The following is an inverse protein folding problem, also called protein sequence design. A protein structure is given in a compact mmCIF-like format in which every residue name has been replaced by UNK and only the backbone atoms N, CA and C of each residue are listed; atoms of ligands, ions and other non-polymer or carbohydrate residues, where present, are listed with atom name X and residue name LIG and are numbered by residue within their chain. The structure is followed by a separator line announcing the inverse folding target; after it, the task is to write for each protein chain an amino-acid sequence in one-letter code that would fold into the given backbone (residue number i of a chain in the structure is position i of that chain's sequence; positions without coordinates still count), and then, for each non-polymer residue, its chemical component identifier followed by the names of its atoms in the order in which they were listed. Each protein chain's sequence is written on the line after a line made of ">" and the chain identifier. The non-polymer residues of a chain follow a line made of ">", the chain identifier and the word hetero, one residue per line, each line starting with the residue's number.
data_IF_470590503253
#
_entry.id   IF_470590503253
#
_cell.length_a   1.000
_cell.length_b   1.000
_cell.length_c   1.000
_cell.angle_alpha   90.00
_cell.angle_beta   90.00
_cell.angle_gamma   90.00
#
_symmetry.space_group_name_H-M   'P 1'
#
loop_
_entity.id
_entity.type
_entity.pdbx_description
1 polymer ?
#
# COMPACT_ATOMS: atom_id res chain seq x y z
N UNK A 1 12.56 -0.41 30.22
CA UNK A 1 11.87 0.99 28.95
C UNK A 1 11.44 0.69 27.75
N UNK A 2 9.93 0.55 27.57
CA UNK A 2 9.30 -0.38 26.26
C UNK A 2 10.15 0.71 25.25
N UNK A 3 10.33 -0.21 24.35
CA UNK A 3 10.61 -0.11 22.99
C UNK A 3 9.68 0.27 22.18
N UNK A 4 9.62 1.93 21.75
CA UNK A 4 8.59 2.20 20.87
C UNK A 4 9.04 2.18 19.51
N UNK A 5 8.09 1.31 18.38
CA UNK A 5 8.02 0.68 17.08
C UNK A 5 8.41 2.06 16.20
N UNK A 6 9.12 1.97 15.25
CA UNK A 6 10.10 3.54 14.50
C UNK A 6 10.26 2.86 12.98
N UNK A 7 9.45 3.28 11.89
CA UNK A 7 10.37 3.09 10.96
C UNK A 7 11.36 4.26 10.27
N UNK A 8 12.46 4.12 10.34
CA UNK A 8 13.25 5.03 9.70
C UNK A 8 13.10 5.01 8.44
N UNK A 9 12.70 6.27 7.76
CA UNK A 9 12.05 6.77 6.42
C UNK A 9 13.01 7.96 5.63
N UNK A 10 13.84 7.29 4.61
CA UNK A 10 14.79 8.55 4.00
C UNK A 10 13.99 9.02 2.60
N UNK A 11 13.84 9.77 2.04
CA UNK A 11 13.05 10.05 0.69
C UNK A 11 13.91 9.19 -0.60
N UNK A 12 13.46 8.45 -1.43
CA UNK A 12 13.86 7.86 -2.37
C UNK A 12 12.77 8.42 -3.59
N UNK A 13 13.77 9.31 -4.53
CA UNK A 13 13.19 10.08 -6.22
C UNK A 13 13.45 8.23 -6.97
N UNK A 14 12.37 8.13 -7.47
CA UNK A 14 11.99 6.95 -8.41
C UNK A 14 12.23 7.81 -9.88
N UNK A 15 13.02 6.59 -10.91
CA UNK A 15 13.45 7.97 -11.83
C UNK A 15 11.93 8.19 -12.96
N UNK A 16 11.27 7.35 -12.78
CA UNK A 16 9.88 6.90 -13.55
C UNK A 16 8.36 8.17 -13.20
N UNK A 17 8.69 8.60 -11.94
CA UNK A 17 7.96 9.71 -11.72
C UNK A 17 7.78 11.09 -11.57
N UNK A 18 9.09 11.28 -12.62
CA UNK A 18 8.61 12.30 -13.62
C UNK A 18 7.87 13.33 -14.29
N UNK A 19 6.93 13.06 -13.58
CA UNK A 19 5.57 13.57 -14.31
C UNK A 19 4.79 14.63 -13.58
N UNK A 20 5.39 16.16 -14.04
CA UNK A 20 4.42 16.96 -13.40
C UNK A 20 3.62 17.64 -13.74
N UNK A 21 2.23 18.01 -13.30
CA UNK A 21 0.67 18.08 -13.50
C UNK A 21 1.08 19.74 -14.28
N UNK A 22 1.93 20.28 -14.58
CA UNK A 22 2.46 21.65 -15.46
C UNK A 22 3.62 21.59 -16.17
N UNK A 23 3.36 22.15 -17.28
CA UNK A 23 4.59 22.53 -18.18
C UNK A 23 4.62 23.45 -18.29
N UNK A 24 5.87 24.15 -18.14
CA UNK A 24 6.54 25.41 -18.46
C UNK A 24 7.28 25.60 -19.97
N UNK A 25 6.85 26.29 -20.67
CA UNK A 25 7.46 26.53 -21.97
C UNK A 25 8.30 27.53 -21.99
N UNK A 26 9.28 27.71 -22.23
CA UNK A 26 10.16 29.04 -22.20
C UNK A 26 10.17 29.10 -23.80
N UNK A 27 10.30 29.91 -24.69
CA UNK A 27 10.01 30.24 -25.73
C UNK A 27 11.67 31.17 -26.30
N UNK A 28 11.64 31.65 -27.68
CA UNK A 28 12.58 32.49 -27.91
C UNK A 28 12.97 33.43 -27.42
N UNK A 29 12.05 34.35 -27.32
CA UNK A 29 11.93 35.71 -26.61
C UNK A 29 13.22 35.43 -25.12
N UNK A 30 13.45 34.30 -24.72
CA UNK A 30 14.65 34.31 -23.66
C UNK A 30 15.36 35.14 -23.69
N UNK A 31 15.77 35.77 -22.90
CA UNK A 31 17.29 36.13 -23.46
C UNK A 31 18.35 35.72 -21.96
N UNK A 32 18.20 34.30 -21.41
CA UNK A 32 19.07 33.89 -20.66
C UNK A 32 19.33 34.82 -19.18
N UNK A 33 18.55 35.75 -19.26
CA UNK A 33 19.10 36.79 -17.66
C UNK A 33 19.09 35.57 -16.53
N UNK A 34 18.47 34.79 -16.37
CA UNK A 34 18.41 33.93 -15.07
C UNK A 34 17.46 34.20 -13.89
N UNK A 35 16.55 35.59 -14.19
CA UNK A 35 15.67 35.97 -12.94
C UNK A 35 14.62 34.81 -12.73
N UNK A 36 14.39 33.77 -13.79
CA UNK A 36 13.46 32.96 -13.22
C UNK A 36 14.03 31.48 -11.87
N UNK A 37 15.03 31.42 -12.19
CA UNK A 37 15.69 30.64 -11.48
C UNK A 37 15.88 31.59 -9.45
N UNK A 38 15.93 32.78 -9.73
CA UNK A 38 16.29 33.77 -8.26
C UNK A 38 15.07 33.74 -7.55
N UNK A 39 13.52 33.24 -8.93
CA UNK A 39 12.32 33.70 -8.37
C UNK A 39 11.60 31.79 -7.84
N UNK A 40 12.22 31.21 -8.18
CA UNK A 40 11.48 29.94 -8.06
C UNK A 40 12.15 29.28 -7.17
N UNK A 41 11.61 28.76 -5.97
CA UNK A 41 12.10 27.88 -4.91
C UNK A 41 12.22 26.42 -5.44
N UNK A 42 11.52 26.03 -6.19
CA UNK A 42 11.09 25.12 -6.27
C UNK A 42 11.95 23.97 -7.71
N UNK A 43 13.46 25.03 -7.74
CA UNK A 43 14.32 25.00 -8.61
C UNK A 43 14.36 24.05 -9.95
N UNK A 44 12.65 24.88 -10.47
CA UNK A 44 12.47 24.21 -12.10
C UNK A 44 13.76 24.46 -13.28
N UNK A 45 13.89 26.02 -12.91
CA UNK A 45 14.84 26.63 -14.08
C UNK A 45 16.53 26.48 -13.19
N UNK A 46 17.26 25.63 -14.39
CA UNK A 46 18.60 25.63 -14.31
C UNK A 46 19.50 26.37 -15.43
N UNK A 47 20.57 26.43 -15.04
CA UNK A 47 21.43 26.89 -16.11
C UNK A 47 21.88 25.36 -16.95
N UNK A 48 22.89 25.51 -18.31
CA UNK A 48 23.02 24.91 -19.02
C UNK A 48 24.22 24.14 -18.08
N UNK A 49 24.57 23.14 -17.97
CA UNK A 49 26.04 22.09 -17.59
C UNK A 49 26.57 22.78 -17.96
N UNK A 50 26.47 22.59 -19.80
CA UNK A 50 27.61 22.65 -20.66
C UNK A 50 27.64 23.74 -21.46
N UNK A 51 26.86 24.98 -20.95
CA UNK A 51 26.90 26.63 -21.03
C UNK A 51 26.34 27.25 -20.11
N UNK A 52 27.01 27.74 -18.97
CA UNK A 52 26.29 28.00 -17.86
C UNK A 52 25.60 29.83 -18.23
N UNK A 53 25.61 30.15 -19.00
CA UNK A 53 25.10 31.54 -19.92
C UNK A 53 23.91 31.26 -20.39
N UNK A 54 23.43 30.02 -20.66
CA UNK A 54 21.98 29.43 -21.30
C UNK A 54 21.18 28.48 -20.12
N UNK A 55 20.10 29.14 -20.51
CA UNK A 55 19.07 28.24 -19.47
C UNK A 55 18.18 27.42 -19.87
N UNK A 56 18.78 25.58 -19.10
CA UNK A 56 18.12 24.82 -19.38
C UNK A 56 16.77 24.68 -19.29
N UNK A 57 16.58 23.80 -20.34
CA UNK A 57 14.79 23.19 -20.12
C UNK A 57 14.34 23.35 -19.03
N UNK A 58 13.03 23.67 -18.65
CA UNK A 58 12.40 23.53 -17.23
C UNK A 58 12.23 22.36 -17.32
N UNK A 59 12.65 22.04 -15.63
CA UNK A 59 12.41 20.57 -15.43
C UNK A 59 11.14 20.97 -14.47
N UNK A 60 10.22 20.37 -15.60
CA UNK A 60 8.47 20.64 -15.49
C UNK A 60 7.84 20.00 -14.16
N UNK A 61 8.70 18.30 -14.14
CA UNK A 61 7.68 17.73 -12.89
C UNK A 61 8.48 18.46 -11.26
N UNK A 62 8.44 19.38 -11.31
CA UNK A 62 9.06 20.49 -10.13
C UNK A 62 8.10 21.56 -10.15
N UNK A 63 7.27 21.72 -10.80
CA UNK A 63 6.17 22.74 -10.81
C UNK A 63 5.38 22.78 -9.82
N UNK A 64 4.83 23.35 -9.19
CA UNK A 64 3.78 24.00 -8.11
C UNK A 64 2.60 24.85 -8.17
N UNK A 65 2.78 25.58 -9.37
CA UNK A 65 2.11 26.63 -10.04
C UNK A 65 1.46 27.66 -9.56
N UNK A 66 2.82 28.38 -8.81
CA UNK A 66 3.07 29.29 -8.19
C UNK A 66 2.85 30.86 -9.30
N UNK A 67 3.53 30.76 -10.56
CA UNK A 67 3.37 31.75 -11.24
C UNK A 67 4.56 32.71 -10.83
N UNK A 68 5.58 32.48 -9.92
CA UNK A 68 6.48 33.41 -9.53
C UNK A 68 7.25 33.57 -10.89
N UNK A 69 7.78 32.58 -11.14
CA UNK A 69 8.75 32.97 -12.66
C UNK A 69 8.25 33.49 -14.00
N UNK A 70 7.26 33.19 -14.25
CA UNK A 70 6.67 33.90 -15.14
C UNK A 70 6.09 35.25 -14.56
N UNK A 71 5.51 35.50 -13.82
CA UNK A 71 5.17 37.13 -13.61
C UNK A 71 6.86 38.50 -13.24
N UNK A 72 7.19 37.64 -12.75
CA UNK A 72 8.77 38.14 -13.23
C UNK A 72 9.93 37.93 -14.39
N UNK A 73 9.24 37.01 -14.88
CA UNK A 73 10.16 37.79 -16.31
C UNK A 73 9.77 38.72 -16.97
N UNK A 74 10.98 39.37 -17.28
CA UNK A 74 11.37 40.68 -17.81
C UNK A 74 10.53 40.84 -19.04
N UNK A 75 10.95 39.62 -19.93
CA UNK A 75 10.76 39.75 -21.48
C UNK A 75 9.29 38.54 -21.74
N UNK A 76 8.57 38.08 -20.60
CA UNK A 76 7.15 37.39 -20.85
C UNK A 76 7.53 35.84 -21.81
N UNK A 77 8.44 35.82 -21.61
CA UNK A 77 9.37 34.58 -22.18
C UNK A 77 8.80 32.64 -22.01
N UNK A 78 7.99 33.16 -20.87
CA UNK A 78 7.45 32.20 -20.15
C UNK A 78 5.92 31.68 -19.80
N UNK A 79 5.49 30.20 -20.35
CA UNK A 79 4.25 30.00 -20.39
C UNK A 79 4.17 29.13 -19.35
N UNK A 80 2.98 29.11 -18.91
CA UNK A 80 2.11 27.36 -18.23
C UNK A 80 1.57 26.87 -18.71
N UNK A 81 1.60 25.64 -18.95
CA UNK A 81 0.76 24.90 -19.61
C UNK A 81 -0.39 23.64 -19.02
N UNK A 82 -0.98 23.22 -19.13
CA UNK A 82 -1.23 21.57 -18.15
C UNK A 82 -0.34 20.65 -19.06
N UNK A 83 -0.05 19.56 -18.26
CA UNK A 83 1.37 18.88 -18.97
C UNK A 83 0.38 17.63 -20.24
N UNK A 84 -0.12 17.16 -21.13
CA UNK A 84 -0.60 16.65 -21.63
C UNK A 84 -0.36 14.81 -21.02
N UNK A 85 1.13 14.45 -20.70
CA UNK A 85 1.19 13.54 -20.35
C UNK A 85 0.61 12.82 -18.89
N UNK A 86 0.83 14.17 -17.94
CA UNK A 86 -0.20 13.82 -16.62
C UNK A 86 -1.60 13.77 -16.95
N UNK A 87 -1.92 14.56 -17.35
CA UNK A 87 -4.02 14.40 -18.31
C UNK A 87 -3.91 12.87 -18.65
N UNK A 88 -3.06 12.21 -19.33
CA UNK A 88 -3.30 10.79 -19.94
C UNK A 88 -2.94 9.84 -18.81
N UNK A 89 -2.13 9.90 -17.33
CA UNK A 89 -1.90 8.96 -16.35
C UNK A 89 -3.57 8.71 -15.78
N UNK A 90 -3.49 7.00 -15.79
CA UNK A 90 -4.45 6.24 -15.08
C UNK A 90 -5.58 6.24 -15.90
N UNK A 91 -6.36 6.03 -15.30
CA UNK A 91 -7.86 6.01 -16.05
C UNK A 91 -8.97 6.60 -15.07
N UNK A 92 -10.36 6.03 -14.99
CA UNK A 92 -11.72 6.93 -14.80
C UNK A 92 -11.61 6.81 -13.35
N UNK A 93 -10.96 5.44 -12.38
CA UNK A 93 -11.17 5.76 -11.03
C UNK A 93 -9.68 6.12 -10.49
N UNK A 94 -8.65 5.54 -10.82
CA UNK A 94 -6.94 5.78 -10.92
C UNK A 94 -6.62 6.99 -11.95
N UNK A 95 -7.43 8.36 -11.21
CA UNK A 95 -7.10 9.68 -11.62
C UNK A 95 -6.09 9.83 -11.59
N UNK A 96 -5.07 10.70 -12.48
CA UNK A 96 -3.72 11.49 -12.71
C UNK A 96 -3.30 11.72 -11.24
N UNK A 97 -4.14 12.80 -10.60
CA UNK A 97 -4.08 13.65 -9.29
C UNK A 97 -3.57 12.02 -7.87
N UNK A 98 -4.54 11.10 -8.21
CA UNK A 98 -4.36 9.79 -6.94
C UNK A 98 -2.68 9.14 -7.26
N UNK A 99 -2.36 8.99 -8.45
CA UNK A 99 -1.00 8.32 -8.66
C UNK A 99 -0.40 9.21 -8.77
N UNK A 100 -0.47 11.04 -9.02
CA UNK A 100 0.85 11.46 -8.39
C UNK A 100 0.77 11.79 -6.77
N UNK A 101 -0.30 11.43 -6.04
CA UNK A 101 -0.11 11.65 -4.76
C UNK A 101 0.70 10.57 -4.28
N UNK A 102 0.05 9.45 -4.61
CA UNK A 102 0.52 8.67 -4.00
C UNK A 102 1.98 7.94 -4.47
N UNK A 103 2.60 8.13 -5.63
CA UNK A 103 4.28 8.35 -6.13
C UNK A 103 4.78 9.72 -5.07
N UNK A 104 4.57 10.46 -4.95
CA UNK A 104 5.22 11.61 -4.32
C UNK A 104 5.17 10.88 -2.31
N UNK A 105 3.73 10.53 -1.98
CA UNK A 105 3.78 9.80 -0.41
C UNK A 105 4.85 8.92 -0.70
N UNK A 106 4.97 8.11 -1.73
CA UNK A 106 6.51 6.55 -1.72
C UNK A 106 7.83 7.34 -2.07
N UNK A 107 7.83 8.19 -2.71
CA UNK A 107 9.17 9.29 -2.53
C UNK A 107 9.56 9.80 -1.86
N UNK A 108 8.42 10.51 -0.88
CA UNK A 108 9.17 11.59 -0.05
C UNK A 108 8.80 10.82 1.50
N UNK A 109 7.58 9.93 1.18
CA UNK A 109 7.43 9.04 2.76
C UNK A 109 6.94 10.26 3.53
N UNK A 110 6.02 11.26 2.95
CA UNK A 110 5.80 12.91 3.78
C UNK A 110 4.05 12.54 3.22
N UNK A 111 3.27 13.53 4.15
CA UNK A 111 1.85 13.01 4.16
C UNK A 111 1.55 14.47 3.68
N UNK A 112 0.92 14.26 2.02
CA UNK A 112 0.53 15.49 1.31
C UNK A 112 -0.69 16.26 2.43
N UNK A 113 -0.25 17.90 2.35
CA UNK A 113 -1.33 17.98 3.27
C UNK A 113 -1.47 19.76 2.35
N UNK A 114 -3.22 19.80 2.17
CA UNK A 114 -4.04 20.04 1.78
C UNK A 114 -4.42 21.82 2.06
N UNK A 115 -4.17 23.14 1.95
CA UNK A 115 -4.24 24.37 2.60
C UNK A 115 -6.00 24.59 2.41
N UNK A 116 -6.72 23.68 1.83
CA UNK A 116 -8.18 23.90 1.51
C UNK A 116 -8.71 23.06 1.76
N UNK A 117 -9.04 22.21 2.66
CA UNK A 117 -9.46 21.12 3.03
C UNK A 117 -9.43 19.46 1.65
N UNK A 118 -10.38 18.95 2.04
CA UNK A 118 -10.47 17.65 0.95
C UNK A 118 -10.89 18.08 -0.55
N UNK A 119 -10.63 17.59 -1.26
CA UNK A 119 -10.74 18.51 -3.27
C UNK A 119 -11.53 17.11 -3.78
N UNK A 120 -11.56 15.70 -3.06
CA UNK A 120 -11.80 15.03 -3.71
C UNK A 120 -13.34 14.41 -3.91
N UNK A 121 -14.03 13.51 -4.59
CA UNK A 121 -15.47 13.65 -4.65
C UNK A 121 -15.93 13.59 -3.06
N UNK A 122 -17.10 14.45 -3.12
CA UNK A 122 -18.13 14.11 -1.67
C UNK A 122 -18.65 12.54 -0.96
N UNK A 123 -19.11 11.84 -2.01
CA UNK A 123 -19.16 10.82 -2.17
C UNK A 123 -18.59 9.44 -3.60
N UNK A 124 -18.29 8.46 -3.44
CA UNK A 124 -17.83 7.26 -4.38
C UNK A 124 -18.41 6.31 -4.45
N UNK A 125 -18.26 5.12 -4.75
CA UNK A 125 -18.17 3.72 -5.04
C UNK A 125 -17.17 2.87 -4.17
N UNK A 126 -17.79 2.13 -3.44
CA UNK A 126 -16.67 1.09 -3.03
C UNK A 126 -15.78 2.02 -1.36
N UNK A 127 -14.92 1.50 -1.15
CA UNK A 127 -13.73 2.56 -0.02
C UNK A 127 -14.42 3.82 -0.30
N UNK A 128 -14.92 4.84 -1.16
CA UNK A 128 -15.16 6.06 -1.69
C UNK A 128 -16.71 6.48 -0.84
N UNK A 129 -17.21 5.49 -0.64
CA UNK A 129 -18.42 5.72 -0.09
C UNK A 129 -18.50 5.48 1.46
N UNK A 130 -16.86 5.26 2.07
CA UNK A 130 -17.04 4.97 3.72
C UNK A 130 -16.49 6.32 4.02
N UNK A 131 -17.18 6.80 5.11
CA UNK A 131 -17.11 8.40 5.98
C UNK A 131 -16.86 7.80 6.89
N UNK A 132 -15.51 8.69 7.39
CA UNK A 132 -14.35 8.80 8.79
C UNK A 132 -15.10 10.19 9.21
N UNK A 133 -15.73 10.07 10.33
CA UNK A 133 -16.41 11.30 10.83
C UNK A 133 -14.66 12.31 11.61
N UNK A 134 -14.58 13.31 10.87
CA UNK A 134 -13.61 13.56 11.70
C UNK A 134 -13.43 14.35 13.21
N UNK A 135 -13.59 13.70 14.09
CA UNK A 135 -13.52 14.32 15.39
C UNK A 135 -12.69 15.09 15.40
N UNK A 136 -12.94 16.86 15.33
CA UNK A 136 -11.88 17.31 15.68
C UNK A 136 -11.60 16.86 16.85
N UNK A 137 -10.07 17.21 16.89
CA UNK A 137 -9.22 16.61 18.13
C UNK A 137 -8.77 17.81 19.02
N UNK A 138 -10.09 18.18 19.93
CA UNK A 138 -10.06 19.51 20.66
C UNK A 138 -8.54 19.08 21.53
N UNK A 139 -7.62 20.64 22.17
CA UNK A 139 -6.90 20.49 22.30
C UNK A 139 -6.99 20.05 24.10
N UNK A 140 -6.19 19.34 24.42
CA UNK A 140 -4.63 19.23 23.78
C UNK A 140 -4.41 18.18 22.39
N UNK A 141 -4.41 18.46 20.87
CA UNK A 141 -4.18 17.59 20.44
C UNK A 141 -3.39 16.67 20.24
N UNK A 142 -3.84 15.25 20.83
CA UNK A 142 -3.36 13.65 20.62
C UNK A 142 -2.96 14.16 19.16
N UNK A 143 -1.41 13.87 18.76
CA UNK A 143 -0.95 14.13 17.78
C UNK A 143 0.41 13.15 17.65
N UNK A 144 0.26 12.37 16.97
CA UNK A 144 1.43 11.07 16.58
C UNK A 144 2.09 11.52 15.59
N UNK A 145 1.82 12.89 14.68
CA UNK A 145 2.94 13.08 13.64
C UNK A 145 4.02 13.82 14.35
N UNK A 146 3.28 15.15 15.05
CA UNK A 146 4.73 15.78 16.30
C UNK A 146 5.45 15.06 17.52
N UNK A 147 4.88 13.58 17.49
CA UNK A 147 5.73 13.12 18.75
C UNK A 147 5.38 13.50 19.77
N UNK A 148 3.76 13.91 20.23
CA UNK A 148 3.31 14.38 21.24
C UNK A 148 2.66 13.85 22.01
N UNK A 149 2.14 12.59 21.40
CA UNK A 149 1.88 11.28 21.73
C UNK A 149 2.37 10.26 21.42
N UNK A 150 2.74 8.60 22.16
CA UNK A 150 3.49 7.18 20.97
C UNK A 150 1.68 6.78 20.64
N UNK A 151 1.22 6.72 19.38
CA UNK A 151 0.45 5.66 18.96
C UNK A 151 0.92 4.52 18.18
N UNK A 152 0.31 3.57 19.18
CA UNK A 152 1.03 2.11 18.95
C UNK A 152 -0.03 1.35 17.42
N UNK A 153 0.58 1.02 16.68
CA UNK A 153 0.07 0.72 15.51
C UNK A 153 -0.25 -0.69 15.15
N UNK A 154 0.21 -1.64 16.43
CA UNK A 154 0.55 -2.58 16.45
C UNK A 154 -0.93 -3.27 16.37
N UNK A 155 -1.08 -4.57 15.65
CA UNK A 155 -2.29 -5.11 15.99
C UNK A 155 -2.25 -6.94 15.56
N UNK A 156 -3.33 -7.49 16.30
CA UNK A 156 -2.96 -9.16 16.79
C UNK A 156 -3.69 -9.68 15.53
N UNK A 157 -3.32 -10.53 14.60
CA UNK A 157 -4.19 -11.07 13.78
C UNK A 157 -4.31 -12.77 14.08
N UNK A 158 -5.49 -12.96 14.27
CA UNK A 158 -6.02 -14.86 15.33
C UNK A 158 -7.03 -14.64 15.74
N UNK A 159 -7.35 -15.75 16.19
CA UNK A 159 -8.42 -16.02 16.76
C UNK A 159 -8.48 -15.32 18.51
N UNK A 160 -9.29 -14.41 18.78
CA UNK A 160 -9.27 -14.34 20.49
C UNK A 160 -10.15 -14.96 21.00
N UNK A 161 -10.14 -15.16 22.29
CA UNK A 161 -11.00 -15.69 23.79
C UNK A 161 -11.77 -14.62 23.43
N UNK A 162 -13.53 -15.13 23.43
CA UNK A 162 -14.24 -14.20 24.23
C UNK A 162 -14.29 -13.89 25.68
N UNK A 163 -13.37 -14.60 26.40
CA UNK A 163 -13.07 -14.26 27.94
C UNK A 163 -11.74 -15.33 28.06
N UNK A 164 -11.14 -14.34 29.14
CA UNK A 164 -10.08 -15.25 29.32
C UNK A 164 -10.09 -14.95 31.18
N UNK A 165 -9.82 -16.61 31.41
CA UNK A 165 -10.05 -16.88 32.85
C UNK A 165 -9.00 -16.96 34.12
N UNK A 166 -7.89 -16.87 33.32
CA UNK A 166 -6.80 -16.80 33.86
C UNK A 166 -5.55 -16.63 32.82
N UNK A 167 -5.23 -15.79 32.66
CA UNK A 167 -4.27 -14.99 32.00
C UNK A 167 -2.60 -15.91 31.85
N UNK A 168 -2.65 -16.72 33.06
CA UNK A 168 -1.70 -17.86 33.11
C UNK A 168 -1.47 -19.24 32.69
N UNK A 169 -2.83 -19.32 31.44
CA UNK A 169 -3.20 -20.49 30.89
C UNK A 169 -3.23 -19.75 29.27
N UNK A 170 -3.09 -18.76 29.17
CA UNK A 170 -3.33 -17.75 27.60
C UNK A 170 -2.56 -18.70 26.69
N UNK A 171 -3.14 -19.59 25.89
CA UNK A 171 -2.56 -19.90 25.05
C UNK A 171 -2.66 -18.94 23.87
N UNK A 172 -1.36 -18.57 23.18
CA UNK A 172 -1.10 -17.13 22.39
C UNK A 172 -0.75 -18.41 20.49
N UNK A 173 -0.65 -19.31 21.11
CA UNK A 173 -0.22 -19.89 19.59
C UNK A 173 -0.54 -19.61 18.37
N UNK A 174 -2.29 -19.17 18.52
CA UNK A 174 -2.88 -18.89 16.86
C UNK A 174 -3.35 -17.18 17.69
N UNK A 175 -1.95 -16.36 17.58
CA UNK A 175 -1.93 -15.36 17.59
C UNK A 175 -0.67 -14.26 16.88
N UNK A 176 -0.76 -13.79 15.82
CA UNK A 176 0.35 -13.00 15.29
C UNK A 176 0.27 -11.70 15.51
N UNK A 177 1.32 -10.85 16.26
CA UNK A 177 1.34 -9.54 16.34
C UNK A 177 1.95 -8.90 15.51
N UNK A 178 1.61 -7.80 14.31
CA UNK A 178 2.03 -7.26 13.30
C UNK A 178 2.15 -5.86 13.63
N UNK A 179 3.41 -5.40 13.53
CA UNK A 179 3.93 -3.64 13.64
C UNK A 179 3.35 -2.79 13.28
N UNK A 180 2.64 -3.15 12.20
CA UNK A 180 1.30 -2.02 11.40
C UNK A 180 0.65 -2.48 10.90
N UNK A 181 -0.52 -1.99 10.41
CA UNK A 181 -1.78 -2.79 10.60
C UNK A 181 -2.57 -2.86 8.65
N UNK A 182 -1.31 -3.44 8.31
CA UNK A 182 -0.63 -3.55 6.88
C UNK A 182 -0.10 -4.74 6.36
N UNK A 183 -0.38 -5.67 5.25
CA UNK A 183 -0.19 -6.91 5.06
C UNK A 183 0.75 -6.06 3.47
N UNK A 184 1.68 -6.65 3.08
CA UNK A 184 2.49 -6.22 1.89
C UNK A 184 1.58 -7.80 0.81
N UNK A 185 1.75 -7.34 -0.32
CA UNK A 185 1.18 -8.38 -1.53
C UNK A 185 2.22 -8.36 -2.07
N UNK A 186 2.89 -9.78 -2.69
CA UNK A 186 3.88 -10.07 -3.62
C UNK A 186 3.90 -9.60 -4.83
N UNK A 187 2.10 -9.62 -5.01
CA UNK A 187 1.96 -9.85 -6.47
C UNK A 187 0.98 -8.35 -6.82
N UNK A 188 1.53 -7.35 -6.86
CA UNK A 188 0.99 -6.00 -7.20
C UNK A 188 0.38 -6.11 -8.68
N UNK A 189 -0.98 -5.91 -8.96
CA UNK A 189 -1.17 -6.12 -10.09
C UNK A 189 -1.02 -7.10 -11.44
N UNK A 190 -0.03 -8.65 -10.69
CA UNK A 190 -0.12 -9.73 -11.71
C UNK A 190 1.41 -9.40 -11.73
N UNK A 191 2.30 -8.38 -11.11
CA UNK A 191 3.52 -8.46 -11.28
C UNK A 191 4.37 -9.45 -10.56
N UNK A 192 4.99 -10.76 -10.49
CA UNK A 192 5.50 -11.39 -9.88
C UNK A 192 6.79 -11.45 -9.65
N UNK A 193 7.58 -11.01 -10.64
CA UNK A 193 8.98 -10.99 -10.73
C UNK A 193 9.84 -11.63 -9.51
N UNK A 194 10.98 -12.17 -9.40
CA UNK A 194 11.98 -12.17 -7.94
C UNK A 194 12.67 -10.87 -8.07
N UNK A 195 12.46 -10.24 -8.79
CA UNK A 195 12.97 -8.29 -8.75
C UNK A 195 12.17 -7.87 -7.70
N UNK A 196 10.76 -8.35 -7.77
CA UNK A 196 9.57 -7.52 -6.75
C UNK A 196 9.67 -8.11 -5.64
N UNK A 197 9.40 -9.64 -5.60
CA UNK A 197 9.52 -10.37 -4.62
C UNK A 197 9.78 -10.35 -3.28
N UNK A 198 11.07 -10.52 -3.96
CA UNK A 198 12.72 -10.19 -2.51
C UNK A 198 12.66 -8.97 -1.97
N UNK A 199 12.32 -7.80 -2.74
CA UNK A 199 12.49 -6.66 -1.83
C UNK A 199 11.12 -6.18 -1.30
N UNK A 200 9.82 -6.86 -1.58
CA UNK A 200 8.66 -6.96 -0.79
C UNK A 200 9.13 -7.72 0.53
N UNK A 201 9.31 -9.13 0.06
CA UNK A 201 9.33 -9.80 1.64
C UNK A 201 10.69 -9.83 2.55
N UNK A 202 11.43 -8.81 2.14
CA UNK A 202 12.78 -8.00 3.08
C UNK A 202 12.06 -6.80 3.62
N UNK A 203 11.29 -6.41 2.95
CA UNK A 203 10.40 -5.28 3.50
C UNK A 203 9.91 -5.18 4.47
N UNK A 204 8.50 -6.65 4.20
CA UNK A 204 8.09 -6.93 5.55
C UNK A 204 8.63 -7.51 6.43
N UNK A 205 9.48 -8.03 6.38
CA UNK A 205 10.79 -8.98 7.75
C UNK A 205 10.56 -7.32 8.42
N UNK A 206 11.25 -6.38 7.57
CA UNK A 206 11.95 -5.10 8.64
C UNK A 206 11.26 -4.22 9.04
N UNK A 207 10.00 -4.78 8.80
CA UNK A 207 8.85 -3.65 8.97
C UNK A 207 7.68 -4.89 10.61
N UNK A 208 8.47 -6.12 10.55
CA UNK A 208 7.69 -6.39 11.34
C UNK A 208 6.26 -6.85 11.31
N UNK A 209 5.82 -7.02 10.04
CA UNK A 209 4.82 -7.52 9.30
C UNK A 209 4.73 -8.70 8.19
N UNK A 210 3.64 -8.92 7.72
CA UNK A 210 3.81 -10.41 6.60
C UNK A 210 3.32 -9.85 5.16
N UNK A 211 3.71 -10.60 4.29
CA UNK A 211 3.72 -10.21 2.83
C UNK A 211 3.11 -11.73 2.24
N UNK A 212 1.95 -11.35 1.50
CA UNK A 212 1.48 -12.22 0.62
C UNK A 212 2.21 -12.80 -0.38
N UNK A 213 2.63 -14.12 -0.31
CA UNK A 213 2.86 -14.99 -1.57
C UNK A 213 2.44 -16.06 -2.28
N UNK A 214 2.22 -15.77 -3.67
CA UNK A 214 1.34 -17.40 -4.05
C UNK A 214 2.55 -18.22 -3.87
N UNK A 215 2.26 -19.40 -3.34
CA UNK A 215 3.15 -20.74 -3.19
C UNK A 215 3.79 -20.94 -4.61
N UNK A 216 3.30 -20.74 -5.56
CA UNK A 216 3.85 -20.99 -6.87
C UNK A 216 4.84 -20.40 -7.21
N UNK A 217 4.97 -19.38 -6.10
CA UNK A 217 6.93 -18.21 -6.75
C UNK A 217 7.19 -18.25 -5.90
N UNK A 218 7.41 -19.44 -4.68
CA UNK A 218 8.60 -19.57 -3.83
C UNK A 218 9.82 -19.83 -4.67
N UNK A 219 10.76 -19.22 -3.90
CA UNK A 219 12.08 -19.88 -4.00
C UNK A 219 12.89 -20.04 -3.29
N UNK A 220 14.16 -20.44 -3.34
CA UNK A 220 14.80 -20.74 -1.76
C UNK A 220 15.43 -19.97 -0.68
N UNK A 221 15.86 -18.84 -1.50
CA UNK A 221 16.20 -17.73 -1.37
C UNK A 221 15.41 -16.88 -0.10
N UNK A 222 14.20 -17.18 -0.26
CA UNK A 222 13.01 -16.92 0.66
C UNK A 222 12.81 -17.41 2.25
N UNK A 223 13.66 -18.90 2.16
CA UNK A 223 13.48 -19.84 3.58
C UNK A 223 13.90 -18.55 4.62
N UNK A 224 15.26 -17.75 5.00
CA UNK A 224 15.70 -16.89 5.74
C UNK A 224 14.03 -16.01 6.68
N UNK A 225 12.92 -16.15 5.49
CA UNK A 225 11.79 -14.55 5.67
C UNK A 225 10.69 -15.65 6.03
N UNK A 226 10.68 -17.07 5.93
CA UNK A 226 9.50 -17.45 5.83
C UNK A 226 8.27 -16.96 7.08
N UNK A 227 9.19 -16.68 8.06
CA UNK A 227 7.85 -16.14 9.14
C UNK A 227 7.39 -14.50 8.73
N UNK A 228 8.09 -14.14 7.89
CA UNK A 228 6.72 -12.57 7.66
C UNK A 228 6.67 -13.45 5.86
N UNK A 229 6.05 -14.49 5.83
CA UNK A 229 5.45 -14.79 4.28
C UNK A 229 3.90 -14.84 4.86
N UNK A 230 2.99 -14.57 4.30
CA UNK A 230 1.78 -14.99 4.32
C UNK A 230 1.30 -16.28 3.01
N UNK A 231 2.18 -17.41 3.44
CA UNK A 231 1.51 -18.56 1.85
C UNK A 231 0.10 -18.56 1.42
N UNK A 232 0.09 -18.14 0.07
CA UNK A 232 -1.54 -17.78 -0.15
C UNK A 232 -1.34 -19.17 -1.46
N UNK A 233 -2.76 -19.52 -1.03
CA UNK A 233 -3.06 -21.16 -2.24
C UNK A 233 -4.19 -20.94 -2.46
N UNK A 234 -4.57 -20.79 -3.72
CA UNK A 234 -6.21 -21.77 -4.45
C UNK A 234 -6.47 -22.61 -4.00
N UNK A 235 -7.46 -23.08 -3.69
CA UNK A 235 -8.23 -23.88 -2.94
C UNK A 235 -7.98 -25.07 -4.16
N UNK A 236 -8.44 -25.05 -5.48
CA UNK A 236 -8.33 -25.90 -6.56
C UNK A 236 -7.34 -26.21 -7.24
N UNK A 237 -6.02 -25.13 -6.92
CA UNK A 237 -4.36 -25.87 -6.98
C UNK A 237 -3.35 -26.61 -6.47
N UNK A 238 -4.52 -26.74 -5.05
CA UNK A 238 -3.57 -27.23 -4.27
C UNK A 238 -3.42 -28.64 -3.67
N UNK A 239 -2.97 -29.00 -5.50
CA UNK A 239 -2.83 -30.60 -5.68
C UNK A 239 -1.14 -30.79 -5.50
N UNK A 240 -0.19 -30.05 -4.65
CA UNK A 240 1.05 -30.12 -4.42
C UNK A 240 1.03 -29.67 -2.70
N UNK A 241 0.26 -30.08 -1.89
CA UNK A 241 0.58 -29.31 -0.46
C UNK A 241 1.97 -30.13 0.24
N UNK A 242 2.22 -31.36 -0.36
CA UNK A 242 3.62 -31.92 -0.04
C UNK A 242 4.97 -31.29 -0.86
N UNK A 243 5.06 -29.95 -1.79
CA UNK A 243 5.89 -30.03 -1.96
C UNK A 243 6.57 -28.23 -1.76
N UNK A 244 5.75 -27.44 -0.54
CA UNK A 244 5.77 -26.22 0.05
C UNK A 244 5.93 -26.20 1.52
N UNK A 245 6.79 -25.48 1.90
CA UNK A 245 7.42 -24.75 3.54
C UNK A 245 5.86 -24.79 4.39
N UNK A 246 4.68 -25.38 4.23
CA UNK A 246 3.86 -24.94 4.76
C UNK A 246 3.75 -25.29 6.20
N UNK A 247 5.01 -26.49 6.74
CA UNK A 247 4.77 -27.48 8.01
C UNK A 247 5.81 -26.09 8.92
N UNK A 248 6.55 -24.93 8.29
CA UNK A 248 7.23 -23.84 8.70
C UNK A 248 6.94 -22.45 8.71
N UNK A 249 5.44 -22.26 7.99
CA UNK A 249 4.43 -20.60 7.50
C UNK A 249 3.96 -20.84 8.91
N UNK A 250 4.01 -19.45 9.12
CA UNK A 250 3.12 -18.93 10.18
C UNK A 250 1.69 -18.78 9.84
N UNK A 251 1.44 -18.45 8.78
CA UNK A 251 0.12 -17.50 8.44
C UNK A 251 0.15 -18.07 6.65
N UNK A 252 -1.00 -19.66 6.35
CA UNK A 252 -1.66 -19.89 5.23
C UNK A 252 -2.26 -19.23 5.06
N UNK A 253 -2.87 -18.38 4.10
CA UNK A 253 -4.25 -18.62 3.01
C UNK A 253 -4.48 -19.45 2.30
N UNK A 254 -5.62 -19.56 2.01
CA UNK A 254 -6.53 -20.51 1.63
C UNK A 254 -7.08 -19.41 0.29
N UNK A 255 -7.31 -19.20 -0.78
CA UNK A 255 -7.95 -18.08 -1.45
C UNK A 255 -8.82 -19.50 -1.86
N UNK A 256 -9.87 -18.82 -2.08
CA UNK A 256 -11.44 -19.54 -2.47
C UNK A 256 -12.30 -19.05 -3.78
N UNK A 257 -12.60 -19.92 -4.48
CA UNK A 257 -12.82 -19.70 -6.18
C UNK A 257 -14.37 -19.58 -5.63
N UNK A 258 -14.46 -18.46 -6.88
CA UNK A 258 -16.45 -17.98 -6.43
C UNK A 258 -17.31 -19.32 -6.62
N UNK A 259 -16.96 -20.42 -6.81
CA UNK A 259 -17.81 -21.89 -6.65
C UNK A 259 -16.87 -22.64 -5.86
N UNK A 260 -17.11 -22.99 -4.25
CA UNK A 260 -16.31 -23.80 -3.81
C UNK A 260 -17.05 -24.81 -3.06
N UNK A 261 -16.49 -25.94 -3.16
CA UNK A 261 -16.80 -27.43 -2.50
C UNK A 261 -16.61 -27.16 -0.82
N UNK A 262 -17.28 -27.24 -0.06
CA UNK A 262 -17.39 -27.18 1.63
C UNK A 262 -16.60 -28.39 1.63
N UNK A 263 -16.87 -29.60 0.96
CA UNK A 263 -16.64 -30.62 1.65
C UNK A 263 -14.53 -31.01 1.40
N UNK A 264 -14.41 -30.48 0.06
CA UNK A 264 -12.46 -30.23 -0.05
C UNK A 264 -12.24 -29.00 0.47
N UNK A 265 -12.97 -28.00 0.94
CA UNK A 265 -12.19 -26.98 1.93
C UNK A 265 -12.12 -27.97 3.46
N UNK A 266 -13.37 -28.50 3.60
CA UNK A 266 -13.00 -28.75 4.97
C UNK A 266 -11.78 -29.66 4.94
N UNK A 267 -11.55 -30.89 3.90
CA UNK A 267 -10.40 -31.73 3.50
C UNK A 267 -9.17 -31.22 4.03
N UNK A 268 -8.92 -29.91 2.99
CA UNK A 268 -7.93 -29.30 3.26
C UNK A 268 -7.14 -28.96 4.68
N UNK A 269 -8.33 -28.25 4.95
CA UNK A 269 -8.04 -27.07 6.51
C UNK A 269 -7.93 -28.69 7.43
N UNK A 270 -8.53 -29.62 7.86
CA UNK A 270 -8.32 -30.69 8.43
C UNK A 270 -6.56 -31.43 7.97
N UNK A 271 -6.36 -31.56 6.76
CA UNK A 271 -4.93 -31.37 6.29
C UNK A 271 -4.15 -30.37 6.75
N UNK A 272 -4.11 -29.46 6.75
CA UNK A 272 -3.44 -28.44 6.94
C UNK A 272 -3.01 -28.25 8.57
N UNK A 273 -4.14 -28.18 9.53
CA UNK A 273 -3.61 -28.29 10.77
C UNK A 273 -3.17 -29.55 11.52
N UNK A 274 -3.25 -30.98 10.64
CA UNK A 274 -2.84 -31.30 11.03
C UNK A 274 -1.11 -31.60 10.85
N UNK A 275 -1.05 -30.96 9.59
CA UNK A 275 0.74 -30.78 9.12
C UNK A 275 1.46 -29.16 10.40
N UNK A 276 0.50 -28.38 10.18
CA UNK A 276 1.16 -27.52 11.04
C UNK A 276 0.01 -26.98 11.83
N UNK A 277 -0.13 -27.41 12.90
CA UNK A 277 -0.86 -27.09 14.21
C UNK A 277 -0.47 -25.23 14.79
N UNK A 278 0.26 -24.49 14.37
CA UNK A 278 0.77 -23.16 14.88
C UNK A 278 0.44 -22.09 13.43
N UNK A 279 0.25 -22.38 12.53
CA UNK A 279 -0.34 -21.42 11.49
C UNK A 279 -1.29 -21.38 11.63
N UNK A 280 -1.74 -19.62 11.20
CA UNK A 280 -2.75 -18.80 11.08
C UNK A 280 -3.32 -19.29 10.20
N UNK A 281 -4.86 -20.09 9.57
CA UNK A 281 -5.06 -20.10 8.16
C UNK A 281 -6.15 -19.18 8.11
N UNK A 282 -6.01 -18.28 7.12
CA UNK A 282 -6.53 -17.40 6.39
C UNK A 282 -7.51 -18.36 5.77
N UNK A 283 -8.99 -17.74 5.12
CA UNK A 283 -9.59 -17.93 4.20
C UNK A 283 -10.03 -16.38 3.17
N UNK A 284 -9.04 -16.61 1.92
CA UNK A 284 -8.94 -15.50 1.34
C UNK A 284 -10.49 -15.48 -0.16
N UNK A 285 -11.43 -14.82 0.31
CA UNK A 285 -12.72 -14.73 0.24
C UNK A 285 -12.55 -13.39 -0.89
N UNK A 286 -12.60 -13.54 -2.31
CA UNK A 286 -12.59 -13.03 -3.54
C UNK A 286 -14.05 -12.76 -3.77
N UNK A 287 -15.19 -13.47 -3.48
CA UNK A 287 -15.83 -13.35 -3.12
C UNK A 287 -17.00 -12.70 -1.67
N UNK A 288 -17.88 -11.44 -1.50
CA UNK A 288 -18.46 -11.47 -0.13
C UNK A 288 -19.46 -12.48 0.14
N UNK A 289 -20.22 -13.06 -0.97
CA UNK A 289 -21.47 -14.06 -0.20
C UNK A 289 -20.66 -14.78 0.91
N UNK A 290 -20.61 -15.15 1.67
CA UNK A 290 -20.49 -15.96 3.17
C UNK A 290 -21.34 -17.24 3.13
N UNK A 291 -20.75 -18.06 1.86
CA UNK A 291 -22.12 -19.17 2.51
C UNK A 291 -22.21 -19.72 4.47
N UNK A 292 -23.12 -19.85 4.41
CA UNK A 292 -23.34 -21.03 5.94
C UNK A 292 -21.86 -21.84 5.80
N UNK A 293 -21.84 -22.66 4.78
CA UNK A 293 -20.89 -23.84 5.52
C UNK A 293 -19.44 -23.03 5.37
N UNK A 294 -19.06 -21.88 4.76
CA UNK A 294 -17.52 -21.26 4.97
C UNK A 294 -17.62 -20.80 6.60
N UNK A 295 -18.85 -20.11 6.90
CA UNK A 295 -19.08 -19.29 8.88
C UNK A 295 -18.75 -20.91 8.94
N UNK A 296 -19.68 -22.09 8.87
CA UNK A 296 -19.35 -23.16 9.87
C UNK A 296 -17.86 -23.57 9.84
N UNK A 297 -17.10 -23.59 9.01
CA UNK A 297 -15.74 -23.86 8.76
C UNK A 297 -14.71 -22.84 9.96
N UNK A 298 -15.42 -22.00 9.69
CA UNK A 298 -14.62 -20.42 10.71
C UNK A 298 -15.25 -20.75 12.05
N UNK A 299 -16.58 -21.05 12.85
CA UNK A 299 -17.13 -21.34 14.24
C UNK A 299 -16.64 -23.00 14.49
N UNK A 300 -16.07 -23.66 13.80
CA UNK A 300 -15.76 -24.79 13.93
C UNK A 300 -13.78 -25.06 14.15
N UNK A 301 -13.24 -23.55 14.15
CA UNK A 301 -12.23 -23.11 14.22
C UNK A 301 -11.03 -23.78 13.37
N UNK A 302 -11.34 -24.41 12.10
CA UNK A 302 -10.32 -24.77 11.02
C UNK A 302 -9.95 -23.80 10.14
N UNK A 303 -10.59 -22.39 10.51
CA UNK A 303 -9.81 -21.28 9.95
C UNK A 303 -10.10 -19.98 10.99
N UNK A 304 -9.02 -19.35 11.20
CA UNK A 304 -8.72 -17.98 12.29
C UNK A 304 -9.23 -16.93 11.58
N UNK A 305 -8.61 -16.68 10.32
CA UNK A 305 -9.35 -15.64 9.73
C UNK A 305 -9.94 -15.32 8.64
N UNK A 306 -10.80 -14.54 8.38
CA UNK A 306 -11.44 -14.41 7.09
C UNK A 306 -11.64 -12.77 6.63
N UNK A 307 -10.51 -13.21 5.14
CA UNK A 307 -9.90 -12.11 4.54
C UNK A 307 -10.61 -11.73 3.19
N UNK A 308 -11.29 -10.36 3.07
CA UNK A 308 -12.11 -10.16 2.07
C UNK A 308 -11.52 -9.14 1.42
N UNK A 309 -11.46 -9.62 -0.53
CA UNK A 309 -10.88 -9.16 -1.32
C UNK A 309 -11.61 -8.41 -1.98
N UNK A 310 -11.45 -6.69 -2.08
CA UNK A 310 -12.29 -5.67 -3.01
C UNK A 310 -11.31 -5.93 -4.39
N UNK A 311 -11.30 -5.41 -5.73
CA UNK A 311 -10.62 -5.05 -6.74
C UNK A 311 -9.55 -3.96 -6.38
N UNK A 312 -9.44 -3.39 -7.33
CA UNK A 312 -8.24 -2.43 -7.88
C UNK A 312 -9.21 -1.00 -7.63
N UNK A 313 -10.93 -1.02 -7.71
CA UNK A 313 -10.88 0.38 -7.54
C UNK A 313 -12.43 0.47 -5.87
N UNK A 314 -11.41 -0.40 -5.41
CA UNK A 314 -12.42 -0.55 -3.63
C UNK A 314 -13.60 -1.10 -3.96
N UNK A 315 -14.33 -1.68 -4.84
CA UNK A 315 -15.42 -2.52 -4.48
C UNK A 315 -15.48 -3.84 -4.54
N UNK A 316 -16.33 -4.65 -4.26
CA UNK A 316 -16.43 -6.31 -4.30
C UNK A 316 -16.90 -6.46 -5.34
N UNK A 317 -16.75 -7.57 -5.69
CA UNK A 317 -16.63 -8.31 -7.12
C UNK A 317 -18.32 -8.58 -7.66
N UNK A 318 -19.22 -8.01 -6.26
CA UNK A 318 -20.89 -8.24 -6.77
C UNK A 318 -20.86 -6.79 -6.61
N UNK A 319 -20.49 -5.74 -6.45
CA UNK A 319 -20.73 -4.05 -6.66
C UNK A 319 -20.84 -3.39 -5.33
N UNK A 320 -21.46 -2.43 -5.05
CA UNK A 320 -21.05 -2.24 -3.98
C UNK A 320 -21.90 -2.81 -2.67
N UNK A 321 -20.98 -3.43 -1.91
CA UNK A 321 -21.21 -4.16 -0.53
C UNK A 321 -21.28 -3.89 0.49
N UNK A 322 -20.39 -2.53 0.48
CA UNK A 322 -20.14 -1.56 1.55
C UNK A 322 -21.26 -0.41 1.57
#
# INVERSE_FOLDING_TARGET
>A
MYKRYHIETSPVELSTTKIGKFEIIRNDACLNCGRCMTYCIYDVHKRGSDDPRIMSDPVNHLCKNCFSCIQNCPYQALEMIKNKEFEKLGNTYWTPQIIHTIWNEAEEGKIPVFGAGYRGPFRGSGFDDIWTDMSEIVRPTRDGIHGREYIATSVDLGRKLPWISDFAKLDLTNSYEIQIPMLLDTSPLGLNSRGIILPIIKAAHKLGTLAFLDIKNYFDELKPYLKSIALRCSLDKITHLERAPWREANFIEIALPRKCSISELERVLKKLKNENQTALISLGLTNPSLSAGIIKQFKEARADILNFYADNHGQSFEGNIF
#
